data_IF_222017908905
#
_entry.id   IF_222017908905
#
_cell.length_a   1.000
_cell.length_b   1.000
_cell.length_c   1.000
_cell.angle_alpha   90.00
_cell.angle_beta   90.00
_cell.angle_gamma   90.00
#
_symmetry.space_group_name_H-M   'P 1'
#
loop_
_entity.id
_entity.type
_entity.pdbx_description
1 polymer ?
#
# COMPACT_ATOMS: atom_id res chain seq x y z
N UNK A 1 -36.76 -5.48 2.22
CA UNK A 1 -35.66 -5.96 2.30
C UNK A 1 -34.88 -6.10 3.80
N UNK A 2 -33.91 -6.91 4.24
CA UNK A 2 -33.57 -6.72 5.68
C UNK A 2 -32.04 -5.84 4.69
N UNK A 3 -31.79 -4.64 5.71
CA UNK A 3 -30.53 -4.01 5.19
C UNK A 3 -29.18 -5.01 5.62
N UNK A 4 -28.33 -5.10 4.60
CA UNK A 4 -27.45 -5.25 5.13
C UNK A 4 -26.34 -5.71 5.89
N UNK A 5 -26.13 -6.58 6.34
CA UNK A 5 -25.35 -6.64 7.46
C UNK A 5 -24.38 -6.18 8.07
N UNK A 6 -24.10 -5.30 8.85
CA UNK A 6 -22.82 -4.25 9.17
C UNK A 6 -21.92 -5.55 9.21
N UNK A 7 -20.80 -4.49 8.54
CA UNK A 7 -19.40 -5.92 8.57
C UNK A 7 -18.48 -6.37 9.64
N UNK A 8 -19.16 -5.69 11.04
CA UNK A 8 -18.44 -6.31 11.78
C UNK A 8 -19.68 -5.48 13.17
N UNK A 9 -19.86 -6.52 14.08
CA UNK A 9 -20.35 -6.64 15.54
C UNK A 9 -19.81 -6.50 16.73
N UNK A 10 -19.87 -5.55 17.75
CA UNK A 10 -19.96 -5.60 18.77
C UNK A 10 -20.46 -5.56 19.75
N UNK A 11 -20.42 -6.62 20.96
CA UNK A 11 -20.90 -6.53 22.24
C UNK A 11 -20.16 -6.90 23.65
N UNK A 12 -20.74 -7.10 24.36
CA UNK A 12 -21.05 -7.68 25.79
C UNK A 12 -20.90 -9.40 25.33
N UNK A 13 -19.28 -10.01 25.94
CA UNK A 13 -20.49 -11.70 25.56
C UNK A 13 -21.53 -12.24 26.89
N UNK A 14 -22.37 -12.48 25.90
CA UNK A 14 -23.38 -12.84 26.67
C UNK A 14 -23.24 -14.40 27.67
N UNK A 15 -22.55 -15.32 27.38
CA UNK A 15 -21.66 -16.08 27.98
C UNK A 15 -20.46 -16.53 27.34
N UNK A 16 -19.87 -17.46 27.89
CA UNK A 16 -18.56 -18.01 27.82
C UNK A 16 -18.53 -18.98 26.85
N UNK A 17 -19.45 -19.49 26.02
CA UNK A 17 -19.08 -20.37 25.11
C UNK A 17 -18.29 -19.98 23.93
N UNK A 18 -18.01 -18.58 23.57
CA UNK A 18 -17.24 -18.34 22.41
C UNK A 18 -15.89 -18.14 22.36
N UNK A 19 -15.35 -18.55 21.56
CA UNK A 19 -13.80 -18.47 21.43
C UNK A 19 -12.98 -17.85 20.83
N UNK A 20 -12.02 -17.42 20.81
CA UNK A 20 -11.72 -15.65 20.03
C UNK A 20 -11.25 -16.67 18.82
N UNK A 21 -11.13 -16.22 17.59
CA UNK A 21 -10.82 -16.73 16.38
C UNK A 21 -9.57 -16.59 16.01
N UNK A 22 -8.61 -14.88 16.68
CA UNK A 22 -7.28 -15.01 16.14
C UNK A 22 -5.94 -15.22 17.36
N UNK A 23 -6.93 -15.60 18.86
CA UNK A 23 -5.89 -16.62 19.50
C UNK A 23 -6.53 -17.33 20.45
N UNK A 24 -6.96 -18.16 20.10
CA UNK A 24 -8.03 -19.80 19.96
C UNK A 24 -8.55 -19.69 21.64
N UNK A 25 -8.30 -18.87 22.50
CA UNK A 25 -8.36 -18.76 23.86
C UNK A 25 -10.14 -18.27 24.27
N UNK A 26 -11.02 -19.05 24.82
CA UNK A 26 -12.11 -18.77 25.36
C UNK A 26 -12.50 -17.20 25.37
N UNK A 27 -13.25 -16.74 25.39
CA UNK A 27 -14.02 -15.26 25.53
C UNK A 27 -14.74 -15.25 26.66
N UNK A 28 -14.46 -14.65 28.07
CA UNK A 28 -15.17 -14.84 29.02
C UNK A 28 -16.73 -13.46 29.13
N UNK A 29 -17.71 -14.14 29.97
CA UNK A 29 -19.26 -13.14 29.77
C UNK A 29 -18.79 -12.03 30.06
N UNK A 30 -19.49 -11.11 29.87
CA UNK A 30 -19.33 -9.81 30.24
C UNK A 30 -18.00 -9.32 29.79
N UNK A 31 -17.24 -9.65 28.85
CA UNK A 31 -15.95 -9.65 27.91
C UNK A 31 -16.53 -8.53 26.82
N UNK A 32 -15.49 -7.38 26.38
CA UNK A 32 -16.34 -6.84 25.00
C UNK A 32 -15.29 -7.88 24.07
N UNK A 33 -16.33 -8.63 22.98
CA UNK A 33 -16.03 -9.03 21.65
C UNK A 33 -16.42 -8.16 20.39
N UNK A 34 -15.59 -8.38 19.39
CA UNK A 34 -15.63 -8.23 18.20
C UNK A 34 -15.62 -9.36 17.31
N UNK A 35 -17.04 -9.48 16.49
CA UNK A 35 -17.08 -10.47 15.58
C UNK A 35 -17.20 -9.70 13.90
N UNK A 36 -16.26 -10.05 13.12
CA UNK A 36 -16.59 -9.85 11.62
C UNK A 36 -17.92 -10.61 11.36
N UNK A 37 -18.85 -9.89 10.46
CA UNK A 37 -19.79 -10.78 10.03
C UNK A 37 -19.26 -11.54 8.87
N UNK A 38 -19.36 -12.96 8.19
CA UNK A 38 -18.81 -13.58 7.78
C UNK A 38 -20.60 -14.54 7.08
N UNK A 39 -20.42 -14.79 5.96
CA UNK A 39 -21.25 -16.02 5.03
C UNK A 39 -21.22 -17.05 5.90
N UNK A 40 -22.55 -17.73 6.34
CA UNK A 40 -22.59 -18.94 7.17
C UNK A 40 -21.86 -20.02 6.32
N UNK A 41 -21.93 -21.21 6.26
CA UNK A 41 -21.32 -22.08 5.36
C UNK A 41 -22.76 -22.89 5.35
N UNK A 42 -23.36 -23.37 6.65
CA UNK A 42 -24.30 -24.16 6.91
C UNK A 42 -25.84 -23.75 6.91
N UNK A 43 -26.01 -22.26 6.85
CA UNK A 43 -27.35 -21.39 6.63
C UNK A 43 -26.94 -20.47 5.64
N UNK A 44 -28.26 -20.25 5.04
CA UNK A 44 -28.69 -18.74 3.86
C UNK A 44 -28.80 -17.79 5.15
N UNK A 45 -27.52 -17.14 5.74
CA UNK A 45 -26.95 -15.67 6.33
C UNK A 45 -25.93 -15.58 6.88
N UNK A 46 -25.78 -14.80 7.93
CA UNK A 46 -24.40 -14.15 8.35
C UNK A 46 -24.18 -14.61 9.67
N UNK A 47 -22.66 -14.83 9.88
CA UNK A 47 -22.43 -15.31 11.22
C UNK A 47 -20.98 -14.62 11.55
N UNK A 48 -21.39 -13.98 12.73
CA UNK A 48 -20.34 -13.53 13.26
C UNK A 48 -19.16 -14.46 14.07
N UNK A 49 -17.96 -13.92 13.56
CA UNK A 49 -16.57 -14.40 13.65
C UNK A 49 -15.95 -13.65 14.82
N UNK A 50 -16.41 -14.13 16.29
CA UNK A 50 -15.79 -13.39 17.27
C UNK A 50 -14.25 -13.74 18.06
N UNK A 51 -14.02 -12.34 18.51
CA UNK A 51 -12.59 -12.43 18.84
C UNK A 51 -12.33 -11.55 19.83
N UNK A 52 -11.49 -11.68 21.01
CA UNK A 52 -11.02 -10.43 21.64
C UNK A 52 -10.93 -9.12 21.22
N UNK A 53 -11.78 -8.18 21.99
CA UNK A 53 -11.55 -6.73 20.91
C UNK A 53 -9.96 -6.43 21.24
N UNK A 54 -9.05 -6.92 22.16
CA UNK A 54 -7.85 -6.86 22.38
C UNK A 54 -6.80 -7.72 21.09
N UNK A 55 -7.35 -8.59 20.17
CA UNK A 55 -6.79 -9.14 19.61
C UNK A 55 -7.26 -9.05 18.08
N UNK A 56 -7.96 -8.06 17.77
CA UNK A 56 -8.65 -7.24 17.04
C UNK A 56 -7.70 -5.63 17.11
N UNK A 57 -7.90 -4.99 17.95
CA UNK A 57 -7.07 -3.77 18.17
C UNK A 57 -5.81 -3.62 17.85
N UNK A 58 -5.02 -4.54 18.13
CA UNK A 58 -3.53 -4.83 18.20
C UNK A 58 -3.27 -5.20 16.67
N UNK A 59 -3.64 -5.40 15.56
CA UNK A 59 -3.45 -5.56 14.05
C UNK A 59 -4.18 -4.09 13.59
N UNK A 60 -3.70 -3.45 12.74
CA UNK A 60 -4.06 -2.08 11.71
C UNK A 60 -5.14 -2.29 10.82
N UNK A 61 -5.96 -1.89 10.63
CA UNK A 61 -6.71 -1.00 9.52
C UNK A 61 -7.86 -2.69 9.42
N UNK A 62 -7.88 -3.28 10.68
CA UNK A 62 -9.47 -4.07 10.92
C UNK A 62 -10.73 -3.73 10.37
N UNK A 63 -11.14 -2.56 10.80
CA UNK A 63 -12.44 -1.64 11.09
C UNK A 63 -12.32 -0.55 10.16
N UNK A 64 -12.95 -0.25 9.28
CA UNK A 64 -12.76 0.72 8.26
C UNK A 64 -13.26 1.86 8.82
N UNK A 65 -14.64 2.12 9.06
CA UNK A 65 -15.57 3.16 9.38
C UNK A 65 -16.44 2.73 11.06
N UNK A 66 -16.71 3.56 11.72
CA UNK A 66 -17.47 3.77 13.14
C UNK A 66 -18.87 2.67 12.26
N UNK A 67 -19.42 3.29 11.69
CA UNK A 67 -21.08 2.87 10.68
C UNK A 67 -20.57 1.48 10.32
N UNK A 68 -19.75 1.17 10.63
CA UNK A 68 -19.30 -0.70 10.01
C UNK A 68 -19.44 -1.63 10.86
N UNK A 69 -19.98 -0.91 12.65
CA UNK A 69 -19.90 -1.96 13.59
C UNK A 69 -21.00 -1.99 14.09
N UNK A 70 -22.04 -2.34 14.51
CA UNK A 70 -22.72 -3.04 14.70
C UNK A 70 -23.34 -2.84 16.32
N UNK A 71 -23.88 -2.41 17.12
CA UNK A 71 -24.20 -2.29 18.04
C UNK A 71 -23.13 -1.80 19.47
N UNK A 72 -22.18 -0.80 18.51
CA UNK A 72 -21.07 -0.40 19.13
C UNK A 72 -21.96 1.02 20.08
N UNK A 73 -23.17 1.79 19.56
CA UNK A 73 -23.84 2.26 20.45
C UNK A 73 -24.76 1.78 21.78
N UNK A 74 -24.84 0.52 22.07
CA UNK A 74 -25.18 -0.37 23.07
C UNK A 74 -23.82 -0.33 24.05
N UNK A 75 -22.90 -0.21 24.12
CA UNK A 75 -21.13 -0.15 24.64
C UNK A 75 -21.09 0.77 25.72
N UNK A 76 -20.38 0.50 26.92
CA UNK A 76 -19.91 1.58 27.81
C UNK A 76 -19.19 2.56 27.04
N UNK A 77 -19.25 4.07 27.60
CA UNK A 77 -18.89 5.00 26.55
C UNK A 77 -17.19 4.65 26.57
N UNK A 78 -16.62 4.07 27.60
CA UNK A 78 -15.19 3.89 27.45
C UNK A 78 -14.49 3.21 26.41
N UNK A 79 -15.41 1.54 26.10
CA UNK A 79 -15.53 0.88 25.13
C UNK A 79 -15.59 1.55 23.38
N UNK A 80 -16.65 2.43 23.47
CA UNK A 80 -17.00 3.31 22.35
C UNK A 80 -15.88 3.99 22.00
N UNK A 81 -15.29 4.85 22.83
CA UNK A 81 -14.02 5.88 22.95
C UNK A 81 -12.97 4.78 22.37
N UNK A 82 -12.34 3.79 22.34
CA UNK A 82 -11.45 2.69 22.60
C UNK A 82 -11.89 2.46 21.04
N UNK A 83 -12.63 1.91 20.58
CA UNK A 83 -13.19 1.91 19.32
C UNK A 83 -12.89 2.77 18.30
N UNK A 84 -13.73 3.95 18.88
CA UNK A 84 -13.29 5.43 17.81
C UNK A 84 -12.13 5.58 17.65
N UNK A 85 -11.20 5.79 19.10
CA UNK A 85 -9.56 6.25 18.79
C UNK A 85 -8.65 5.09 18.10
N UNK A 86 -9.23 3.55 17.65
CA UNK A 86 -8.56 2.90 17.25
C UNK A 86 -8.85 3.10 15.48
N UNK A 87 -10.41 3.20 15.19
CA UNK A 87 -10.80 3.50 13.61
C UNK A 87 -9.92 5.10 13.57
N UNK A 88 -10.05 5.74 14.19
CA UNK A 88 -9.67 7.54 13.99
C UNK A 88 -7.56 6.99 14.08
N UNK A 89 -6.87 6.21 14.77
CA UNK A 89 -5.70 5.84 14.74
C UNK A 89 -5.46 4.93 13.01
N UNK A 90 -6.08 4.27 12.97
CA UNK A 90 -6.46 3.61 12.05
C UNK A 90 -6.49 4.71 10.12
N UNK A 91 -7.41 5.38 10.68
CA UNK A 91 -7.36 6.84 9.70
C UNK A 91 -6.45 7.93 10.19
N UNK A 92 -5.97 7.94 11.32
CA UNK A 92 -4.52 8.62 10.81
C UNK A 92 -3.04 7.92 10.57
N UNK A 93 -2.95 6.26 10.24
CA UNK A 93 -2.46 5.41 9.14
C UNK A 93 -2.17 5.75 8.51
N UNK A 94 -3.79 6.42 7.55
CA UNK A 94 -4.19 6.33 6.21
C UNK A 94 -5.16 7.72 5.70
N UNK A 95 -4.65 8.79 6.74
CA UNK A 95 -5.58 10.04 6.80
C UNK A 95 -5.57 10.74 7.95
N UNK A 96 -3.88 11.09 8.60
CA UNK A 96 -3.59 12.30 8.68
C UNK A 96 -4.44 13.41 7.97
N UNK A 97 -5.74 13.91 8.04
CA UNK A 97 -6.27 14.79 7.23
C UNK A 97 -7.19 16.27 7.97
N UNK A 98 -5.92 17.28 8.24
CA UNK A 98 -6.73 18.28 7.38
C UNK A 98 -5.62 19.40 6.50
N UNK A 99 -5.77 19.43 5.06
CA UNK A 99 -5.22 20.20 4.48
C UNK A 99 -4.67 19.52 3.49
N UNK A 100 -4.74 20.14 2.21
CA UNK A 100 -3.68 19.91 0.88
C UNK A 100 -3.45 18.53 0.85
N UNK A 101 -4.13 18.05 -0.51
CA UNK A 101 -3.55 17.23 -2.13
C UNK A 101 -1.80 16.96 -1.90
N UNK A 102 -0.99 16.46 -0.72
CA UNK A 102 -0.01 16.49 -0.47
C UNK A 102 0.06 14.86 -0.70
N UNK A 103 -0.13 14.26 -0.89
CA UNK A 103 -0.29 12.59 -1.30
C UNK A 103 1.53 12.37 -1.19
N UNK A 104 1.44 11.92 -0.10
CA UNK A 104 2.99 11.12 0.39
C UNK A 104 4.17 10.98 -0.72
N UNK A 105 4.30 12.19 -1.10
CA UNK A 105 5.56 12.64 -1.50
C UNK A 105 6.64 12.84 -1.27
N UNK A 106 7.74 11.75 -2.23
CA UNK A 106 9.18 11.67 -1.90
C UNK A 106 10.22 12.70 -2.47
N UNK A 107 11.29 12.96 -1.85
CA UNK A 107 12.06 14.19 -2.90
C UNK A 107 13.56 13.60 -2.49
N UNK A 108 14.34 13.14 -3.16
CA UNK A 108 15.35 13.09 -3.55
C UNK A 108 16.31 13.33 -4.44
N UNK A 109 17.77 13.20 -4.85
CA UNK A 109 18.69 13.20 -6.08
C UNK A 109 18.68 12.10 -6.17
N UNK A 110 18.50 11.88 -7.79
CA UNK A 110 18.53 10.66 -8.19
C UNK A 110 20.20 9.89 -8.28
N UNK A 111 19.68 8.58 -7.33
CA UNK A 111 21.16 7.95 -7.41
C UNK A 111 21.93 7.18 -8.58
N UNK A 112 20.63 6.67 -9.71
CA UNK A 112 20.87 6.34 -11.04
C UNK A 112 19.93 6.83 -11.72
N UNK A 113 19.97 6.85 -13.34
CA UNK A 113 19.37 6.96 -14.68
C UNK A 113 18.21 6.18 -14.84
N UNK A 114 17.78 5.05 -13.52
CA UNK A 114 16.96 4.03 -14.35
C UNK A 114 15.27 4.44 -14.13
N UNK A 115 15.54 5.85 -13.48
CA UNK A 115 13.67 6.29 -13.85
C UNK A 115 13.44 7.03 -14.33
N UNK A 116 12.26 6.68 -14.79
CA UNK A 116 11.32 7.38 -16.16
C UNK A 116 10.17 8.70 -15.62
N UNK A 117 10.15 10.19 -15.34
CA UNK A 117 9.46 10.68 -15.45
C UNK A 117 8.07 10.10 -16.16
N UNK A 118 7.21 10.41 -15.25
CA UNK A 118 5.58 9.35 -15.27
C UNK A 118 4.52 10.61 -16.10
N UNK A 119 5.03 12.29 -16.18
CA UNK A 119 4.49 13.17 -16.86
C UNK A 119 4.68 13.07 -18.17
N UNK A 120 6.20 12.46 -18.99
CA UNK A 120 6.76 12.88 -20.19
C UNK A 120 7.12 11.26 -20.81
N UNK A 121 7.30 10.37 -19.73
CA UNK A 121 8.37 9.27 -20.09
C UNK A 121 9.80 9.71 -20.54
N UNK A 122 10.31 10.70 -20.32
CA UNK A 122 11.59 10.76 -19.90
C UNK A 122 12.49 9.90 -19.05
N UNK A 123 13.75 9.82 -19.68
CA UNK A 123 14.53 9.57 -18.05
C UNK A 123 15.08 10.20 -17.26
N UNK A 124 15.26 10.31 -16.59
CA UNK A 124 15.37 11.44 -15.30
C UNK A 124 17.30 10.92 -14.90
N UNK A 125 18.05 11.81 -14.67
CA UNK A 125 19.27 11.75 -15.22
C UNK A 125 20.05 11.55 -13.38
N UNK A 126 21.57 10.82 -13.46
CA UNK A 126 21.88 10.97 -11.68
C UNK A 126 22.30 11.94 -11.61
N UNK A 127 21.84 12.55 -10.16
CA UNK A 127 22.27 13.82 -9.84
C UNK A 127 21.18 14.44 -9.69
N UNK A 128 20.13 14.08 -10.56
CA UNK A 128 19.11 15.37 -11.14
C UNK A 128 18.13 15.24 -9.62
N UNK A 129 17.34 15.98 -9.30
CA UNK A 129 16.48 16.09 -8.41
C UNK A 129 15.21 15.38 -9.04
N UNK A 130 14.26 14.34 -7.87
CA UNK A 130 13.07 13.68 -8.66
C UNK A 130 12.11 13.97 -7.35
N UNK A 131 10.86 13.59 -7.37
CA UNK A 131 9.78 13.45 -7.05
C UNK A 131 9.07 12.16 -7.19
N UNK A 132 8.83 12.03 -5.99
CA UNK A 132 8.30 10.47 -5.86
C UNK A 132 6.45 10.45 -5.61
N UNK A 133 5.73 10.00 -6.22
CA UNK A 133 4.18 10.14 -5.97
C UNK A 133 4.29 9.03 -5.48
N UNK A 134 3.13 8.59 -4.47
CA UNK A 134 1.92 7.25 -3.87
C UNK A 134 0.54 7.32 -4.56
N UNK A 135 0.19 6.27 -5.45
CA UNK A 135 -1.06 6.86 -5.51
C UNK A 135 -2.00 5.84 -4.64
N UNK A 136 -2.93 6.49 -3.52
CA UNK A 136 -3.45 5.71 -2.83
C UNK A 136 -3.94 4.86 -3.63
N UNK A 137 -3.90 3.38 -2.50
CA UNK A 137 -4.70 2.47 -2.88
C UNK A 137 -3.80 1.48 -4.41
N UNK A 138 -2.92 1.46 -4.39
CA UNK A 138 -1.78 0.74 -4.78
C UNK A 138 -0.50 0.44 -3.76
N UNK A 139 -0.41 -0.85 -3.37
CA UNK A 139 0.44 -1.78 -2.73
C UNK A 139 1.77 -0.67 -2.90
N UNK A 140 2.87 -1.60 -1.93
CA UNK A 140 4.19 -0.56 -1.91
C UNK A 140 5.07 -0.75 -2.50
N UNK A 141 4.66 -1.02 -3.76
CA UNK A 141 5.59 -1.01 -4.98
C UNK A 141 5.42 -0.10 -6.12
N UNK A 142 4.26 1.08 -5.70
CA UNK A 142 3.89 1.67 -6.88
C UNK A 142 4.39 3.39 -6.94
N UNK A 143 5.79 3.31 -6.77
CA UNK A 143 5.82 4.60 -6.78
C UNK A 143 6.27 4.90 -7.95
N UNK A 144 5.28 6.65 -8.29
CA UNK A 144 5.43 7.16 -9.53
C UNK A 144 6.44 7.84 -9.70
N UNK A 145 7.43 8.65 -10.57
CA UNK A 145 8.90 9.34 -10.28
C UNK A 145 8.41 10.16 -11.32
N UNK A 146 8.72 11.47 -10.79
CA UNK A 146 8.36 12.85 -11.77
C UNK A 146 9.66 13.88 -11.92
N UNK A 147 10.06 14.37 -12.84
CA UNK A 147 10.98 15.20 -12.63
C UNK A 147 10.24 16.52 -11.76
N UNK A 148 11.69 17.09 -11.00
CA UNK A 148 10.85 17.97 -10.08
C UNK A 148 10.43 18.89 -10.39
N UNK A 149 10.60 19.86 -11.95
CA UNK A 149 10.15 20.83 -12.82
C UNK A 149 8.29 20.04 -13.05
N UNK A 150 8.55 18.90 -13.37
CA UNK A 150 7.58 18.80 -14.16
C UNK A 150 6.05 18.09 -13.01
N UNK A 151 6.67 17.88 -11.92
CA UNK A 151 5.58 17.82 -10.87
C UNK A 151 4.94 18.98 -10.40
N UNK A 152 5.73 19.98 -9.80
CA UNK A 152 5.64 21.08 -9.42
C UNK A 152 4.56 22.40 -10.61
N UNK A 153 4.97 21.68 -11.70
CA UNK A 153 3.76 22.59 -12.50
C UNK A 153 2.77 21.43 -12.84
N UNK A 154 2.24 20.35 -12.38
CA UNK A 154 1.08 19.82 -12.38
C UNK A 154 0.26 19.98 -11.08
N UNK A 155 1.06 20.26 -9.78
CA UNK A 155 1.08 20.51 -8.60
C UNK A 155 1.10 21.64 -8.13
N UNK A 156 1.00 23.20 -8.19
CA UNK A 156 1.86 24.31 -7.83
C UNK A 156 1.48 24.40 -6.47
N UNK A 157 0.08 24.29 -6.25
CA UNK A 157 -0.25 24.00 -4.39
C UNK A 157 0.82 23.34 -3.90
N UNK A 158 1.43 22.21 -4.16
CA UNK A 158 2.32 21.49 -3.17
C UNK A 158 3.56 22.19 -2.48
N UNK A 159 3.53 21.89 -1.35
CA UNK A 159 4.62 22.58 -0.17
C UNK A 159 5.84 21.58 -1.06
N UNK A 160 7.42 21.72 -1.20
CA UNK A 160 7.91 20.94 -1.40
C UNK A 160 8.81 20.69 -0.03
N UNK A 161 8.67 21.76 1.31
CA UNK A 161 9.22 21.75 2.05
C UNK A 161 8.44 20.64 2.74
N UNK A 162 7.21 20.27 2.72
CA UNK A 162 6.60 18.73 3.11
C UNK A 162 7.12 17.60 2.84
N UNK A 163 7.86 17.09 1.91
CA UNK A 163 8.46 16.17 1.27
C UNK A 163 8.93 15.32 2.02
N UNK A 164 8.95 13.64 2.15
CA UNK A 164 9.38 13.14 2.92
C UNK A 164 11.09 13.12 1.82
N UNK A 165 12.03 13.43 3.07
CA UNK A 165 13.76 13.30 2.33
C UNK A 165 13.95 14.73 1.63
N UNK A 166 13.26 15.89 1.91
CA UNK A 166 13.42 17.20 2.19
C UNK A 166 14.37 17.66 3.07
N UNK A 167 14.84 17.03 4.23
CA UNK A 167 15.74 17.81 4.87
C UNK A 167 17.59 16.92 4.28
N UNK A 168 17.28 15.77 3.85
CA UNK A 168 18.31 15.14 3.34
C UNK A 168 19.23 15.81 1.80
N UNK A 169 18.35 16.83 1.36
CA UNK A 169 18.73 17.39 0.17
C UNK A 169 19.66 18.35 0.22
N UNK A 170 20.81 18.58 -0.28
CA UNK A 170 21.86 20.20 0.11
C UNK A 170 21.11 21.66 0.32
N UNK A 171 21.37 22.38 0.84
CA UNK A 171 21.24 23.88 0.60
C UNK A 171 20.85 24.59 -0.97
N UNK A 172 21.10 24.33 -1.95
CA UNK A 172 21.57 24.28 -2.76
C UNK A 172 20.32 23.88 -3.64
N UNK A 173 20.06 22.54 -3.19
CA UNK A 173 18.74 21.39 -3.93
C UNK A 173 17.76 22.25 -3.79
N UNK A 174 17.64 22.99 -2.33
CA UNK A 174 16.55 23.22 -1.72
C UNK A 174 16.11 24.67 -2.09
N UNK A 175 17.29 25.14 -2.34
CA UNK A 175 16.67 26.29 -2.96
C UNK A 175 16.72 26.28 -4.69
N UNK A 176 16.93 25.66 -5.28
CA UNK A 176 16.37 25.31 -6.33
C UNK A 176 15.01 24.81 -6.48
N UNK A 177 14.20 24.26 -5.44
CA UNK A 177 13.41 23.55 -5.34
C UNK A 177 12.28 24.66 -4.85
N UNK A 178 12.60 25.56 -4.42
CA UNK A 178 11.98 26.80 -3.67
C UNK A 178 11.59 27.61 -5.09
N UNK A 179 12.40 27.94 -6.11
CA UNK A 179 12.69 28.81 -6.72
C UNK A 179 11.92 28.57 -7.73
N UNK A 180 11.27 26.77 -8.35
CA UNK A 180 10.43 26.43 -9.05
C UNK A 180 9.19 26.84 -8.48
N UNK A 181 9.10 26.54 -7.40
CA UNK A 181 7.85 26.83 -6.66
C UNK A 181 7.47 28.25 -6.51
N UNK A 182 8.51 29.21 -6.07
CA UNK A 182 8.04 30.94 -6.37
C UNK A 182 7.69 31.34 -7.81
N UNK A 183 8.46 30.70 -8.93
CA UNK A 183 7.97 30.85 -10.17
C UNK A 183 6.64 30.98 -10.74
N UNK A 184 5.36 29.94 -10.04
CA UNK A 184 4.50 29.89 -10.56
C UNK A 184 3.19 30.90 -10.01
N UNK A 185 3.09 32.14 -9.51
CA UNK A 185 2.41 33.14 -9.43
C UNK A 185 2.04 33.24 -10.93
N UNK A 186 0.85 32.56 -11.91
CA UNK A 186 0.30 32.66 -12.60
C UNK A 186 0.23 34.30 -13.89
N UNK A 187 1.21 33.99 -14.92
CA UNK A 187 1.07 35.14 -16.01
C UNK A 187 0.64 34.07 -17.24
N UNK A 188 -0.37 34.88 -17.80
CA UNK A 188 -0.34 34.63 -18.90
C UNK A 188 0.29 36.02 -20.22
N UNK A 189 0.96 35.21 -21.30
CA UNK A 189 1.26 36.18 -22.28
C UNK A 189 1.82 35.13 -22.71
N UNK A 190 1.37 34.68 -24.30
CA UNK A 190 0.61 35.96 -25.12
C UNK A 190 1.41 36.57 -26.31
N UNK A 191 0.94 35.75 -27.47
CA UNK A 191 2.27 36.33 -28.63
C UNK A 191 1.62 35.06 -29.84
N UNK A 192 0.94 36.05 -30.60
CA UNK A 192 -0.16 35.46 -31.59
C UNK A 192 0.47 36.01 -32.88
N UNK A 193 -0.03 34.81 -33.92
CA UNK A 193 0.40 35.10 -35.21
C UNK A 193 1.59 34.68 -36.33
N UNK A 194 1.65 33.52 -36.78
CA UNK A 194 0.91 33.26 -37.99
C UNK A 194 1.67 32.77 -39.20
N UNK A 195 0.79 31.52 -39.62
CA UNK A 195 0.70 31.01 -41.10
C UNK A 195 2.09 30.05 -41.27
N UNK A 196 2.45 28.75 -42.11
CA UNK A 196 1.02 28.41 -43.20
C UNK A 196 1.50 26.88 -43.26
N UNK A 197 0.35 26.22 -43.60
CA UNK A 197 0.88 24.85 -43.94
C UNK A 197 1.02 25.26 -45.68
N UNK A 198 1.43 24.46 -46.06
CA UNK A 198 0.58 22.96 -47.14
C UNK A 198 1.36 21.93 -46.56
N UNK A 199 -0.11 20.42 -46.58
CA UNK A 199 0.11 19.22 -47.13
C UNK A 199 1.30 18.89 -48.52
N UNK A 200 1.83 17.52 -48.29
CA UNK A 200 1.30 16.94 -49.84
C UNK A 200 1.96 15.59 -49.69
N UNK A 201 1.67 14.64 -49.85
CA UNK A 201 1.56 13.38 -50.00
C UNK A 201 2.71 12.73 -51.16
N UNK A 202 3.39 11.71 -50.73
CA UNK A 202 3.23 10.48 -52.26
C UNK A 202 4.09 9.78 -51.70
N UNK A 203 3.78 8.36 -52.12
CA UNK A 203 3.48 7.30 -52.75
C UNK A 203 4.36 6.34 -53.37
N UNK A 204 4.26 5.29 -52.81
CA UNK A 204 5.04 4.21 -53.80
C UNK A 204 5.21 3.01 -53.36
N UNK A 205 4.50 1.65 -52.92
CA UNK A 205 4.00 0.54 -53.57
C UNK A 205 5.40 -0.15 -54.19
N UNK A 206 5.54 -1.51 -53.89
CA UNK A 206 5.29 -2.43 -54.78
C UNK A 206 6.13 -3.89 -53.83
N UNK A 207 5.03 -4.65 -53.33
CA UNK A 207 4.63 -5.76 -53.97
C UNK A 207 5.00 -7.51 -54.22
N UNK A 208 4.35 -8.35 -54.18
CA UNK A 208 4.85 -9.42 -54.32
C UNK A 208 5.88 -10.61 -53.80
N UNK A 209 5.71 -11.78 -53.10
CA UNK A 209 4.65 -12.57 -52.57
C UNK A 209 4.92 -14.47 -53.34
N UNK A 210 4.80 -14.85 -52.75
CA UNK A 210 4.85 -16.65 -52.87
C UNK A 210 6.42 -16.90 -52.07
N UNK A 211 6.45 -18.75 -51.71
CA UNK A 211 5.39 -19.53 -51.32
C UNK A 211 5.94 -20.53 -50.87
N UNK A 212 5.38 -21.03 -49.71
CA UNK A 212 5.50 -22.44 -49.35
C UNK A 212 6.71 -23.28 -49.39
N UNK A 213 6.17 -24.55 -48.00
CA UNK A 213 6.60 -25.64 -47.54
C UNK A 213 7.89 -26.33 -47.38
N UNK A 214 7.44 -26.55 -46.13
CA UNK A 214 7.98 -28.35 -45.84
C UNK A 214 9.65 -28.66 -45.11
N UNK A 215 8.73 -29.33 -43.85
CA UNK A 215 9.92 -30.53 -43.40
C UNK A 215 10.99 -30.90 -42.87
N UNK A 216 11.36 -31.00 -41.12
CA UNK A 216 11.11 -31.89 -40.78
C UNK A 216 12.39 -32.34 -39.47
N UNK A 217 11.95 -32.30 -38.59
CA UNK A 217 13.01 -33.38 -37.89
C UNK A 217 13.56 -33.04 -36.83
N UNK A 218 13.07 -32.82 -35.64
CA UNK A 218 13.59 -33.66 -34.28
C UNK A 218 15.04 -34.34 -33.87
N UNK A 219 15.94 -33.54 -33.07
CA UNK A 219 16.56 -33.95 -31.65
C UNK A 219 15.90 -33.54 -30.66
N UNK A 220 15.94 -33.93 -29.81
CA UNK A 220 16.00 -34.75 -28.25
C UNK A 220 17.67 -34.21 -27.37
N UNK A 221 17.37 -34.28 -26.41
CA UNK A 221 18.53 -33.79 -25.26
C UNK A 221 18.34 -33.55 -23.79
N UNK A 222 17.84 -34.60 -22.91
CA UNK A 222 17.42 -34.53 -21.82
C UNK A 222 18.52 -34.05 -20.44
N UNK A 223 18.04 -33.45 -19.49
CA UNK A 223 18.42 -33.80 -18.34
C UNK A 223 17.33 -33.71 -17.12
N UNK A 224 17.07 -34.88 -16.40
CA UNK A 224 16.22 -35.20 -15.18
C UNK A 224 16.89 -35.66 -14.24
N UNK A 225 16.81 -34.91 -13.20
CA UNK A 225 17.18 -35.11 -11.96
C UNK A 225 16.63 -35.00 -10.86
N UNK A 226 16.27 -36.02 -9.82
CA UNK A 226 15.22 -36.78 -9.03
C UNK A 226 14.94 -35.59 -7.72
N UNK A 227 13.59 -35.75 -7.47
CA UNK A 227 13.08 -35.59 -6.05
C UNK A 227 13.60 -36.52 -5.45
N UNK A 228 13.84 -36.38 -3.70
CA UNK A 228 13.73 -37.19 -2.66
C UNK A 228 15.43 -37.17 -1.87
N UNK A 229 15.90 -36.23 -0.99
CA UNK A 229 15.59 -36.81 0.70
C UNK A 229 15.81 -35.69 1.40
N UNK A 230 15.40 -36.55 2.79
CA UNK A 230 14.43 -36.09 3.53
C UNK A 230 15.79 -35.59 4.96
N UNK A 231 15.53 -34.44 5.72
CA UNK A 231 15.79 -34.47 6.90
C UNK A 231 17.17 -35.27 7.79
N UNK A 232 17.91 -34.35 8.44
CA UNK A 232 18.56 -34.38 9.40
C UNK A 232 19.30 -32.70 9.56
N UNK A 233 18.42 -32.06 10.34
CA UNK A 233 19.50 -31.04 11.22
C UNK A 233 18.05 -30.19 12.02
N UNK A 234 17.15 -30.72 12.77
CA UNK A 234 16.08 -30.19 14.03
C UNK A 234 17.14 -30.49 15.02
N UNK A 235 17.60 -32.06 14.98
CA UNK A 235 18.09 -32.16 16.47
C UNK A 235 19.21 -31.61 17.28
N UNK A 236 20.11 -30.78 16.69
CA UNK A 236 21.48 -29.64 17.43
C UNK A 236 20.87 -28.62 17.98
N UNK A 237 20.25 -27.90 17.85
CA UNK A 237 19.50 -26.97 18.83
C UNK A 237 19.14 -27.24 19.78
N UNK A 238 18.37 -28.42 19.94
CA UNK A 238 17.88 -28.33 21.27
C UNK A 238 18.61 -28.78 22.51
N UNK A 239 19.61 -29.24 22.06
CA UNK A 239 20.37 -29.67 23.52
C UNK A 239 21.11 -28.37 23.60
N UNK A 240 21.46 -27.27 22.96
CA UNK A 240 22.44 -25.98 23.42
C UNK A 240 21.55 -25.15 24.21
N UNK A 241 20.15 -25.55 24.12
CA UNK A 241 19.25 -24.83 24.92
C UNK A 241 18.45 -25.11 27.02
N UNK A 242 18.91 -26.61 26.69
CA UNK A 242 18.73 -26.80 28.23
C UNK A 242 19.73 -26.55 29.13
N UNK A 243 21.20 -26.19 28.51
CA UNK A 243 22.37 -26.42 28.94
C UNK A 243 22.10 -24.70 30.23
N UNK A 244 21.79 -23.91 29.38
CA UNK A 244 21.36 -22.30 30.03
C UNK A 244 19.89 -21.82 30.81
N UNK A 245 19.60 -23.49 30.94
CA UNK A 245 18.38 -23.07 32.06
C UNK A 245 18.58 -23.33 33.28
N UNK A 246 19.57 -23.91 33.94
CA UNK A 246 20.28 -24.63 34.99
C UNK A 246 21.70 -23.49 35.61
N UNK A 247 21.48 -22.86 35.21
CA UNK A 247 22.86 -21.97 35.70
C UNK A 247 22.11 -20.61 36.34
N UNK A 248 20.54 -20.61 36.41
CA UNK A 248 20.15 -19.51 37.31
C UNK A 248 18.96 -19.93 37.96
N UNK A 249 19.39 -20.87 39.35
CA UNK A 249 18.80 -20.47 41.04
C UNK A 249 20.26 -20.22 41.92
N UNK A 250 20.07 -18.74 42.05
CA UNK A 250 20.98 -18.99 43.38
C UNK A 250 19.92 -18.86 44.72
N UNK A 251 20.12 -19.99 45.49
CA UNK A 251 19.80 -19.88 46.96
C UNK A 251 18.71 -18.99 47.75
#
# INVERSE_FOLDING_TARGET
>A
MANPPEAWKAEYAKSSRSSCKTCKKPIDKEILRLGKMVHATQFDGFMPMWNHASCILRKANQIKSVDDVEGLETLRWEDQQKIGKYIDSAVQSNSSENVSVVLQCGVEISPTSRAACRNYNQKIAKGEIRISTKPEGQGPRSLAWHHAKCYLETSPTSEAEKFSGWDSLSASDRETLLSLVKKNPSTPKGGAKRKKAPENDQKSKIAKAGGNASSSKNMSGSNTIKLEDVNSNASVLESQLEMLSRAHDPN
#
